data_IF_425192286532
#
_entry.id   IF_425192286532
#
_cell.length_a   1.000
_cell.length_b   1.000
_cell.length_c   1.000
_cell.angle_alpha   90.00
_cell.angle_beta   90.00
_cell.angle_gamma   90.00
#
_symmetry.space_group_name_H-M   'P 1'
#
loop_
_entity.id
_entity.type
_entity.pdbx_description
1 polymer ?
#
# COMPACT_ATOMS: atom_id res chain seq x y z
N UNK A 1 -1.25 8.53 2.68
CA UNK A 1 -1.87 6.75 3.01
C UNK A 1 -1.27 6.81 4.92
N UNK A 2 -2.04 5.41 5.45
CA UNK A 2 -1.86 5.43 6.63
C UNK A 2 -1.97 3.42 6.25
N UNK A 3 -0.59 3.34 6.23
CA UNK A 3 -0.72 1.34 5.77
C UNK A 3 -1.09 1.29 7.06
N UNK A 4 -1.79 -0.04 6.87
CA UNK A 4 -1.96 -1.18 7.95
C UNK A 4 -1.45 -2.94 7.64
N UNK A 5 -0.66 -3.07 8.69
CA UNK A 5 -0.51 -4.68 8.30
C UNK A 5 -1.60 -5.38 8.28
N UNK A 6 -1.06 -6.69 7.08
CA UNK A 6 -1.91 -7.66 7.50
C UNK A 6 -2.47 -8.28 8.44
N UNK A 7 -1.86 -8.25 9.54
CA UNK A 7 -1.58 -9.32 10.74
C UNK A 7 -2.70 -8.32 11.50
N UNK A 8 -2.93 -6.75 11.95
CA UNK A 8 -3.50 -5.99 12.36
C UNK A 8 -4.97 -6.00 11.57
N UNK A 9 -5.01 -5.64 10.18
CA UNK A 9 -6.05 -5.98 9.46
C UNK A 9 -7.20 -7.15 9.82
N UNK A 10 -6.33 -8.66 9.71
CA UNK A 10 -7.28 -9.52 10.01
C UNK A 10 -7.48 -9.55 11.71
N UNK A 11 -7.03 -9.43 12.50
CA UNK A 11 -7.21 -9.02 14.04
C UNK A 11 -8.97 -8.13 14.12
N UNK A 12 -8.68 -7.18 12.87
CA UNK A 12 -9.39 -5.98 12.88
C UNK A 12 -10.96 -6.55 12.49
N UNK A 13 -10.78 -7.42 11.89
CA UNK A 13 -11.74 -7.95 10.92
C UNK A 13 -12.01 -9.22 11.62
N UNK A 14 -11.25 -10.09 12.58
CA UNK A 14 -12.50 -10.87 13.46
C UNK A 14 -13.40 -9.95 14.41
N UNK A 15 -12.58 -9.01 14.77
CA UNK A 15 -13.13 -8.55 15.85
C UNK A 15 -14.10 -7.35 15.60
N UNK A 16 -14.71 -7.35 14.01
CA UNK A 16 -15.72 -6.73 13.61
C UNK A 16 -16.89 -8.08 13.91
N UNK A 17 -16.43 -9.02 14.05
CA UNK A 17 -17.82 -9.94 13.77
C UNK A 17 -18.79 -10.18 14.75
N UNK A 18 -18.61 -10.07 16.06
CA UNK A 18 -19.02 -10.39 17.38
C UNK A 18 -19.34 -8.76 17.88
N UNK A 19 -18.91 -7.71 17.14
CA UNK A 19 -18.78 -6.62 17.67
C UNK A 19 -20.29 -5.29 17.14
N UNK A 20 -21.23 -5.61 17.88
CA UNK A 20 -22.78 -4.90 17.39
C UNK A 20 -22.56 -3.33 17.35
N UNK A 21 -20.90 -2.42 17.68
CA UNK A 21 -20.71 -1.24 17.23
C UNK A 21 -20.66 -1.02 15.52
N UNK A 22 -19.56 -1.98 15.27
CA UNK A 22 -19.30 -1.90 14.12
C UNK A 22 -19.66 -3.11 13.19
N UNK A 23 -21.07 -3.24 13.71
CA UNK A 23 -22.19 -4.14 12.05
C UNK A 23 -22.45 -2.93 11.37
N UNK A 24 -22.71 -3.48 9.81
CA UNK A 24 -23.59 -2.25 9.71
C UNK A 24 -23.04 -1.11 9.58
N UNK A 25 -21.83 -0.89 9.37
CA UNK A 25 -21.26 0.50 9.44
C UNK A 25 -19.77 0.61 8.09
N UNK A 26 -19.47 1.67 7.92
CA UNK A 26 -18.65 1.94 6.93
C UNK A 26 -17.31 2.62 7.95
N UNK A 27 -16.29 1.93 8.08
CA UNK A 27 -15.33 2.33 8.98
C UNK A 27 -13.82 2.29 7.95
N UNK A 28 -13.29 3.83 8.33
CA UNK A 28 -12.18 4.19 7.87
C UNK A 28 -10.92 3.60 8.78
N UNK A 29 -10.20 2.59 8.31
CA UNK A 29 -8.88 1.92 9.19
C UNK A 29 -7.91 2.35 8.78
N UNK A 30 -7.03 3.01 9.60
CA UNK A 30 -5.03 2.65 9.22
C UNK A 30 -4.48 2.15 10.31
N UNK A 31 -3.53 1.39 9.43
CA UNK A 31 -2.22 1.78 10.93
C UNK A 31 -1.67 2.39 11.97
N UNK A 32 -0.89 2.17 12.65
CA UNK A 32 -0.38 2.91 13.64
C UNK A 32 0.46 3.97 12.85
N UNK A 33 0.58 5.19 13.66
CA UNK A 33 1.43 6.13 13.39
C UNK A 33 0.98 7.31 12.57
N UNK A 34 1.76 8.36 12.16
CA UNK A 34 1.09 9.33 11.39
C UNK A 34 1.20 8.95 9.89
N UNK A 35 0.39 9.67 9.13
CA UNK A 35 0.12 9.78 7.71
C UNK A 35 1.02 9.86 6.71
N UNK A 36 1.49 9.20 6.00
CA UNK A 36 2.85 9.10 5.06
C UNK A 36 2.18 9.49 3.66
N UNK A 37 3.01 10.34 3.13
CA UNK A 37 3.18 10.14 1.71
C UNK A 37 3.70 8.59 0.85
N UNK A 38 3.63 8.81 -0.24
CA UNK A 38 4.32 7.90 -0.94
C UNK A 38 6.21 8.17 -0.81
N UNK A 39 6.21 9.66 -1.13
CA UNK A 39 7.94 9.82 -0.72
C UNK A 39 8.45 9.67 0.51
N UNK A 40 7.55 9.91 1.76
CA UNK A 40 8.29 9.59 2.94
C UNK A 40 8.09 8.11 3.29
N UNK A 41 7.25 7.03 3.03
CA UNK A 41 7.75 5.77 2.44
C UNK A 41 8.69 5.19 1.52
N UNK A 42 9.07 5.60 0.89
CA UNK A 42 10.24 5.65 0.17
C UNK A 42 11.66 6.34 0.79
N UNK A 43 11.83 7.18 1.70
CA UNK A 43 12.39 7.80 2.06
C UNK A 43 12.80 7.08 3.40
N UNK A 44 11.86 5.92 4.44
CA UNK A 44 12.37 5.19 5.27
C UNK A 44 12.99 3.92 4.51
N UNK A 45 12.23 3.48 3.01
CA UNK A 45 13.37 2.18 2.72
C UNK A 45 14.71 2.72 2.53
N UNK A 46 15.02 3.30 1.98
CA UNK A 46 16.51 4.37 1.67
C UNK A 46 17.19 4.82 2.71
N UNK A 47 16.35 4.99 4.25
CA UNK A 47 16.93 5.17 5.20
C UNK A 47 17.65 3.79 6.11
N UNK A 48 16.52 2.73 5.79
CA UNK A 48 16.96 1.33 6.60
C UNK A 48 17.78 0.67 5.32
N UNK A 49 18.19 1.04 4.11
CA UNK A 49 18.97 0.72 3.12
C UNK A 49 20.27 1.34 3.25
N UNK A 50 20.42 2.28 4.03
CA UNK A 50 21.39 3.27 4.44
C UNK A 50 22.43 3.30 2.49
N UNK A 51 20.97 4.29 1.57
CA UNK A 51 21.28 4.40 0.25
C UNK A 51 20.27 5.91 0.32
N UNK A 52 21.17 7.14 -0.44
CA UNK A 52 21.18 8.11 -0.83
C UNK A 52 19.58 8.13 -1.53
N UNK A 53 18.14 8.88 -1.32
CA UNK A 53 17.66 8.83 -2.06
C UNK A 53 17.52 9.49 -3.69
N UNK A 54 16.58 8.13 -4.49
CA UNK A 54 16.54 8.13 -6.16
C UNK A 54 15.13 8.06 -6.18
N UNK A 55 14.43 9.61 -7.06
CA UNK A 55 13.30 9.44 -7.02
C UNK A 55 12.86 9.49 -8.33
N UNK A 56 12.23 8.93 -9.29
CA UNK A 56 11.99 9.16 -10.42
C UNK A 56 10.26 9.60 -10.22
N UNK A 57 10.06 11.09 -10.57
CA UNK A 57 8.67 11.49 -10.46
C UNK A 57 7.79 10.70 -12.23
N UNK A 58 6.72 10.48 -12.43
CA UNK A 58 5.75 9.96 -13.45
C UNK A 58 4.36 10.64 -13.07
N UNK A 59 3.95 11.58 -13.79
CA UNK A 59 2.62 12.02 -13.57
C UNK A 59 1.31 11.16 -13.31
N UNK A 60 0.60 11.00 -12.60
CA UNK A 60 -0.54 10.00 -12.48
C UNK A 60 -1.25 9.86 -13.61
N UNK A 61 -1.41 10.80 -14.49
CA UNK A 61 -2.06 10.47 -15.90
C UNK A 61 -1.68 9.86 -16.62
N UNK A 62 -0.35 9.56 -16.86
CA UNK A 62 0.49 8.46 -18.00
C UNK A 62 -0.24 6.93 -17.18
N UNK A 63 -0.43 6.38 -16.23
CA UNK A 63 -1.45 5.69 -15.96
C UNK A 63 -2.37 5.59 -16.43
N UNK A 64 -3.20 6.37 -16.42
CA UNK A 64 -5.08 6.51 -17.39
C UNK A 64 -5.03 6.65 -18.70
N UNK A 65 -3.54 7.54 -19.67
CA UNK A 65 -2.95 7.80 -21.10
C UNK A 65 -2.94 6.26 -21.58
N UNK A 66 -2.44 5.24 -21.13
CA UNK A 66 -1.66 3.78 -21.03
C UNK A 66 -2.91 2.75 -20.85
N UNK A 67 -4.05 3.01 -19.52
CA UNK A 67 -4.78 2.26 -19.25
C UNK A 67 -5.55 2.15 -20.99
N UNK A 68 -5.87 3.71 -21.33
CA UNK A 68 -6.83 3.60 -22.31
C UNK A 68 -6.50 2.93 -23.75
N UNK A 69 -4.83 3.16 -23.76
CA UNK A 69 -4.03 2.79 -25.20
C UNK A 69 -4.16 0.89 -25.21
N UNK A 70 -4.10 0.50 -23.90
CA UNK A 70 -4.21 -0.71 -23.89
C UNK A 70 -5.90 -1.39 -23.79
N UNK A 71 -6.24 -0.84 -23.59
CA UNK A 71 -7.99 -1.54 -23.60
C UNK A 71 -8.32 -1.97 -24.44
N UNK A 72 -8.61 -1.44 -26.01
CA UNK A 72 -8.59 -1.91 -27.01
C UNK A 72 -8.11 -3.59 -27.29
N UNK A 73 -6.41 -3.63 -26.72
CA UNK A 73 -6.46 -4.67 -27.03
C UNK A 73 -6.65 -5.82 -26.41
N UNK A 74 -7.05 -5.97 -24.99
CA UNK A 74 -7.78 -6.56 -24.15
C UNK A 74 -8.63 -7.28 -24.57
N UNK A 75 -8.98 -6.61 -25.95
CA UNK A 75 -10.36 -7.90 -26.35
C UNK A 75 -9.99 -8.74 -27.14
N UNK A 76 -8.74 -8.96 -27.56
CA UNK A 76 -8.04 -9.82 -28.25
C UNK A 76 -7.03 -10.84 -27.34
N UNK A 77 -6.48 -10.18 -26.32
CA UNK A 77 -5.74 -10.50 -25.08
C UNK A 77 -6.26 -10.00 -23.81
N UNK A 78 -6.39 -11.73 -23.12
CA UNK A 78 -6.68 -11.67 -21.58
C UNK A 78 -5.32 -10.61 -20.67
N UNK A 79 -4.13 -11.21 -21.34
CA UNK A 79 -2.85 -10.62 -20.58
C UNK A 79 -2.65 -8.84 -20.57
N UNK A 80 -3.66 -8.46 -21.57
CA UNK A 80 -3.38 -6.72 -22.05
C UNK A 80 -4.46 -6.12 -21.31
N UNK A 81 -5.29 -7.12 -20.98
CA UNK A 81 -6.64 -6.89 -20.16
C UNK A 81 -6.40 -7.07 -18.71
N UNK A 82 -5.42 -7.77 -18.21
CA UNK A 82 -4.93 -7.72 -17.10
C UNK A 82 -4.02 -6.26 -16.37
N UNK A 83 -3.56 -5.64 -18.10
CA UNK A 83 -2.50 -5.18 -17.98
C UNK A 83 -3.30 -3.42 -17.83
N UNK A 84 -4.51 -3.20 -18.11
CA UNK A 84 -5.43 -2.07 -18.70
C UNK A 84 -5.66 -1.85 -16.90
N UNK A 85 -6.46 -3.19 -16.61
CA UNK A 85 -6.84 -3.10 -15.06
C UNK A 85 -5.94 -2.68 -13.92
N UNK A 86 -4.97 -3.74 -14.29
CA UNK A 86 -3.59 -2.83 -13.40
C UNK A 86 -3.28 -1.30 -13.56
N UNK A 87 -2.89 -0.87 -14.89
CA UNK A 87 -2.97 0.70 -14.63
C UNK A 87 -3.96 1.07 -14.29
N UNK A 88 -5.43 0.79 -14.12
CA UNK A 88 -6.30 1.44 -13.61
C UNK A 88 -6.38 1.87 -11.87
N UNK A 89 -5.64 0.95 -11.81
CA UNK A 89 -5.96 0.15 -10.27
C UNK A 89 -4.19 1.53 -9.56
N UNK A 90 -3.58 1.34 -10.67
CA UNK A 90 -2.26 1.93 -10.29
C UNK A 90 -2.63 3.80 -10.14
N UNK A 91 -3.47 4.08 -11.27
CA UNK A 91 -4.16 5.52 -11.49
C UNK A 91 -4.82 5.76 -10.19
N UNK A 92 -5.67 5.29 -9.73
CA UNK A 92 -7.04 5.24 -8.25
C UNK A 92 -5.76 5.36 -7.32
N UNK A 93 -4.91 4.48 -6.92
CA UNK A 93 -3.99 4.80 -5.93
C UNK A 93 -2.83 5.51 -5.97
N UNK A 94 -2.87 6.21 -7.67
CA UNK A 94 -1.87 7.84 -7.26
C UNK A 94 -2.78 8.76 -6.90
N UNK A 95 -3.88 8.67 -7.29
CA UNK A 95 -5.32 9.79 -7.46
C UNK A 95 -6.10 10.10 -6.06
N UNK A 96 -6.39 8.54 -5.48
CA UNK A 96 -7.19 8.86 -4.30
C UNK A 96 -6.53 8.56 -2.75
N UNK A 97 -6.89 9.22 -1.85
CA UNK A 97 -6.53 8.98 -0.25
C UNK A 97 -7.08 7.87 0.24
N UNK A 98 -6.34 7.16 1.14
CA UNK A 98 -7.11 5.89 1.56
C UNK A 98 -7.62 6.16 3.29
N UNK A 99 -7.66 7.84 3.58
CA UNK A 99 -8.15 8.43 4.77
C UNK A 99 -9.56 8.26 4.46
N UNK A 100 -10.12 8.45 6.03
CA UNK A 100 -11.66 8.97 5.70
C UNK A 100 -12.09 10.12 5.21
N UNK A 101 -12.77 10.07 4.30
CA UNK A 101 -13.66 11.17 3.48
C UNK A 101 -15.27 12.18 4.79
N UNK A 102 -14.61 13.32 4.93
CA UNK A 102 -15.49 13.98 5.50
C UNK A 102 -16.37 14.39 4.72
N UNK A 103 -17.51 14.26 4.69
CA UNK A 103 -18.66 14.79 3.48
C UNK A 103 -18.82 16.28 3.69
N UNK A 104 -19.43 16.86 5.40
CA UNK A 104 -19.30 18.04 5.44
C UNK A 104 -17.85 19.04 4.97
N UNK A 105 -16.43 18.73 5.41
CA UNK A 105 -15.97 19.86 4.84
C UNK A 105 -15.00 19.13 3.65
N UNK A 106 -15.68 18.27 3.06
CA UNK A 106 -14.88 17.75 1.57
C UNK A 106 -13.62 17.68 1.44
N UNK A 107 -12.89 17.16 2.61
CA UNK A 107 -11.58 16.70 2.59
C UNK A 107 -10.97 15.31 3.60
N UNK A 108 -10.26 15.07 2.94
CA UNK A 108 -9.43 13.90 3.37
C UNK A 108 -8.90 13.88 5.12
N UNK A 109 -9.92 13.35 6.27
CA UNK A 109 -9.50 13.65 7.31
C UNK A 109 -8.13 12.45 8.17
N UNK A 110 -7.35 12.63 8.75
CA UNK A 110 -6.40 11.46 9.37
C UNK A 110 -6.91 11.10 10.48
N UNK A 111 -7.89 12.56 11.75
CA UNK A 111 -8.02 12.13 12.70
C UNK A 111 -9.25 11.47 12.95
N UNK A 112 -10.17 10.92 12.04
CA UNK A 112 -11.32 10.85 11.46
C UNK A 112 -10.94 9.14 11.17
N UNK A 113 -10.08 8.84 10.66
CA UNK A 113 -9.29 7.62 10.21
C UNK A 113 -8.75 6.76 11.70
N UNK A 114 -9.55 5.58 11.87
CA UNK A 114 -9.62 4.51 13.41
C UNK A 114 -8.25 4.02 13.01
N UNK A 115 -7.20 4.48 14.20
CA UNK A 115 -6.18 3.77 14.20
C UNK A 115 -6.54 2.59 14.71
N UNK A 116 -5.30 1.22 14.28
CA UNK A 116 -6.04 0.09 14.51
C UNK A 116 -4.42 -0.59 14.50
N UNK A 117 -4.36 -1.72 15.30
CA UNK A 117 -2.99 -2.59 15.07
C UNK A 117 -1.69 -2.06 16.09
N UNK A 118 -0.33 -2.80 15.50
CA UNK A 118 0.72 -1.99 16.67
C UNK A 118 1.99 -2.39 15.60
N UNK A 119 1.49 -2.79 14.68
CA UNK A 119 2.71 -3.43 13.21
C UNK A 119 3.29 -1.89 12.52
N UNK A 120 3.88 -1.01 13.04
CA UNK A 120 4.38 -0.05 12.31
C UNK A 120 5.31 -0.43 10.82
N UNK A 121 5.10 0.39 9.60
CA UNK A 121 5.73 0.69 8.33
C UNK A 121 7.10 0.26 8.52
N UNK A 122 7.53 0.96 9.26
CA UNK A 122 9.33 1.11 9.55
C UNK A 122 9.95 -0.62 10.31
N UNK A 123 9.23 -1.03 11.21
CA UNK A 123 9.27 -2.88 11.37
C UNK A 123 8.81 -3.70 10.47
N UNK A 124 7.81 -3.44 9.70
CA UNK A 124 7.21 -4.56 8.25
C UNK A 124 8.68 -3.85 7.01
N UNK A 125 9.04 -3.19 7.07
CA UNK A 125 10.21 -2.52 5.69
C UNK A 125 11.58 -3.52 6.46
N UNK A 126 11.57 -3.08 7.80
CA UNK A 126 12.93 -3.61 8.60
C UNK A 126 12.75 -5.28 8.27
N UNK A 127 11.55 -5.60 8.62
CA UNK A 127 11.62 -7.63 8.44
C UNK A 127 11.52 -8.10 6.88
N UNK A 128 10.92 -7.09 6.00
CA UNK A 128 11.62 -7.77 4.54
C UNK A 128 12.93 -7.85 4.32
N UNK A 129 13.75 -6.56 4.64
CA UNK A 129 14.78 -6.46 4.69
C UNK A 129 15.71 -7.47 4.96
N UNK A 130 15.78 -7.68 6.15
CA UNK A 130 16.30 -8.69 6.94
C UNK A 130 15.72 -10.18 6.39
N UNK A 131 14.83 -10.45 6.02
CA UNK A 131 14.25 -12.17 5.40
C UNK A 131 14.91 -11.88 3.87
N UNK A 132 15.23 -10.64 3.05
CA UNK A 132 15.70 -10.92 1.51
C UNK A 132 17.65 -11.19 2.25
N UNK A 133 17.81 -10.59 2.95
CA UNK A 133 19.36 -10.93 3.25
C UNK A 133 19.76 -12.23 3.63
N UNK A 134 18.51 -13.03 4.85
CA UNK A 134 18.73 -14.35 5.22
C UNK A 134 18.37 -15.08 3.18
N UNK A 135 17.64 -15.15 3.09
CA UNK A 135 17.76 -15.77 1.40
C UNK A 135 18.76 -15.84 0.69
N UNK A 136 19.22 -14.95 0.69
CA UNK A 136 20.45 -14.47 -0.39
C UNK A 136 21.53 -15.25 0.43
N UNK A 137 22.19 -14.72 1.55
CA UNK A 137 22.84 -15.92 2.91
C UNK A 137 22.93 -17.67 2.26
N UNK A 138 21.57 -17.52 2.25
CA UNK A 138 20.81 -19.09 2.39
C UNK A 138 21.35 -20.18 0.80
N UNK A 139 21.65 -19.02 0.03
CA UNK A 139 21.59 -18.97 -1.46
C UNK A 139 23.45 -19.44 -1.74
N UNK A 140 23.77 -18.27 -1.42
CA UNK A 140 25.26 -18.24 -1.64
C UNK A 140 25.81 -19.63 -0.43
N UNK A 141 25.44 -19.96 0.55
CA UNK A 141 25.81 -20.92 1.33
C UNK A 141 25.59 -22.29 0.88
N UNK A 142 24.11 -22.73 0.16
CA UNK A 142 24.06 -23.78 -0.45
C UNK A 142 24.78 -23.87 -2.06
N UNK A 143 25.53 -22.76 -2.76
CA UNK A 143 26.25 -22.89 -3.95
C UNK A 143 28.10 -23.64 -3.28
N UNK A 144 28.14 -23.73 -2.16
CA UNK A 144 29.68 -23.98 -1.60
C UNK A 144 29.38 -25.18 -0.83
N UNK A 145 28.40 -25.72 -0.80
CA UNK A 145 28.10 -27.33 -0.14
C UNK A 145 27.65 -28.07 -1.44
#
# INVERSE_FOLDING_TARGET
>A
TKPISERDLAIFLVQCINNKYRTNKILSIGGPGPVRTQKELGDIIFKLLNKSPKYFYMPSNVFKILATLITPLGLISTKMRDKAEFLRIAYYYATESMLFWNKSTKQYSSEETIEVGKDTIEDFYKSIIERDHQLVKDKEQKLFD
#
